data_IF_557466264214
#
_entry.id   IF_557466264214
#
_cell.length_a   1.000
_cell.length_b   1.000
_cell.length_c   1.000
_cell.angle_alpha   90.00
_cell.angle_beta   90.00
_cell.angle_gamma   90.00
#
_symmetry.space_group_name_H-M   'P 1'
#
loop_
_entity.id
_entity.type
_entity.pdbx_description
1 polymer ?
#
# COMPACT_ATOMS: atom_id res chain seq x y z
N UNK A 1 -36.78 54.73 8.86
CA UNK A 1 -38.36 53.98 8.54
C UNK A 1 -37.99 52.70 7.97
N UNK A 2 -38.24 51.96 8.51
CA UNK A 2 -38.35 49.96 8.22
C UNK A 2 -39.26 49.98 7.30
N UNK A 3 -39.58 48.06 7.24
CA UNK A 3 -39.68 47.07 8.00
C UNK A 3 -38.87 45.80 7.88
N UNK A 4 -38.06 45.24 8.64
CA UNK A 4 -39.35 44.08 9.82
C UNK A 4 -39.68 43.14 9.06
N UNK A 5 -39.24 42.11 10.00
CA UNK A 5 -39.51 40.72 10.36
C UNK A 5 -40.95 39.62 9.24
N UNK A 6 -40.55 38.55 9.40
CA UNK A 6 -41.21 37.48 10.09
C UNK A 6 -40.96 36.35 10.02
N UNK A 7 -40.82 35.46 11.08
CA UNK A 7 -40.49 33.97 11.25
C UNK A 7 -42.25 33.48 11.49
N UNK A 8 -42.39 32.12 10.92
CA UNK A 8 -43.37 31.23 11.13
C UNK A 8 -42.91 29.30 10.61
N UNK A 9 -42.41 28.75 11.71
CA UNK A 9 -43.05 27.49 12.34
C UNK A 9 -44.20 27.09 11.34
N UNK A 10 -43.72 25.59 11.47
CA UNK A 10 -44.06 24.58 12.27
C UNK A 10 -45.50 23.69 10.97
N UNK A 11 -44.58 22.60 10.84
CA UNK A 11 -45.67 21.12 11.21
C UNK A 11 -46.82 21.11 10.08
N UNK A 12 -46.92 20.28 9.06
CA UNK A 12 -47.29 18.52 9.17
C UNK A 12 -46.96 17.47 8.68
N UNK A 13 -46.96 16.64 9.17
CA UNK A 13 -47.05 14.70 9.01
C UNK A 13 -47.69 14.78 6.74
N UNK A 14 -47.25 13.96 6.04
CA UNK A 14 -47.80 12.93 5.45
C UNK A 14 -47.18 11.85 5.05
N UNK A 15 -47.53 10.80 6.02
CA UNK A 15 -47.47 9.50 5.37
C UNK A 15 -47.97 8.67 4.19
N UNK A 16 -47.57 8.19 3.22
CA UNK A 16 -47.85 7.54 2.63
C UNK A 16 -47.08 6.21 1.99
N UNK A 17 -47.22 4.82 2.40
CA UNK A 17 -46.77 3.38 1.98
C UNK A 17 -48.00 3.61 0.32
N UNK A 18 -47.19 2.82 -0.08
CA UNK A 18 -48.10 1.71 -1.33
C UNK A 18 -47.16 0.31 -1.60
N UNK A 19 -47.02 -0.84 -0.96
CA UNK A 19 -46.97 -1.95 -1.60
C UNK A 19 -47.11 -2.56 -3.05
N UNK A 20 -45.54 -2.86 -3.31
CA UNK A 20 -45.67 -4.37 -3.76
C UNK A 20 -45.83 -4.58 -4.96
N UNK A 21 -45.24 -5.28 -6.10
CA UNK A 21 -45.35 -6.29 -6.43
C UNK A 21 -44.28 -7.38 -7.20
N UNK A 22 -44.34 -8.54 -6.95
CA UNK A 22 -43.80 -9.68 -7.55
C UNK A 22 -43.94 -9.50 -8.70
N UNK A 23 -43.07 -10.36 -9.49
CA UNK A 23 -42.81 -11.31 -10.74
C UNK A 23 -41.96 -12.22 -11.01
N UNK A 24 -42.34 -13.07 -10.97
CA UNK A 24 -41.08 -14.37 -11.60
C UNK A 24 -41.13 -14.47 -12.72
N UNK A 25 -39.93 -14.93 -13.70
CA UNK A 25 -39.67 -15.78 -15.02
C UNK A 25 -38.10 -15.90 -15.36
N UNK A 26 -38.04 -17.01 -15.11
CA UNK A 26 -36.81 -17.59 -15.66
C UNK A 26 -36.27 -17.51 -17.48
N UNK A 27 -35.53 -17.46 -17.92
CA UNK A 27 -34.87 -18.53 -18.65
C UNK A 27 -32.95 -17.76 -19.27
N UNK A 28 -32.50 -18.65 -19.02
CA UNK A 28 -31.17 -19.27 -19.92
C UNK A 28 -30.71 -18.15 -21.11
N UNK A 29 -29.11 -18.34 -20.54
CA UNK A 29 -28.38 -18.33 -21.54
C UNK A 29 -26.77 -18.89 -21.15
N UNK A 30 -26.41 -20.16 -21.07
CA UNK A 30 -25.06 -20.41 -20.73
C UNK A 30 -24.62 -21.21 -22.00
N UNK A 31 -23.80 -20.10 -22.33
CA UNK A 31 -22.77 -20.54 -24.05
C UNK A 31 -21.27 -19.99 -23.68
N UNK A 32 -20.31 -21.43 -23.14
CA UNK A 32 -18.83 -21.12 -23.63
C UNK A 32 -18.35 -22.17 -22.99
N UNK A 33 -18.37 -23.64 -24.50
CA UNK A 33 -17.07 -23.43 -25.49
C UNK A 33 -16.03 -23.96 -24.38
N UNK A 34 -15.54 -25.28 -23.73
CA UNK A 34 -14.60 -25.95 -24.30
C UNK A 34 -13.29 -25.74 -25.43
N UNK A 35 -12.33 -25.17 -24.73
CA UNK A 35 -11.01 -25.13 -25.90
C UNK A 35 -10.01 -26.31 -25.44
N UNK A 36 -9.87 -27.32 -25.71
CA UNK A 36 -8.58 -27.99 -25.51
C UNK A 36 -7.52 -27.18 -26.21
N UNK A 37 -6.57 -27.37 -25.67
CA UNK A 37 -5.21 -26.73 -26.14
C UNK A 37 -4.57 -27.76 -25.74
N UNK A 38 -3.99 -29.04 -26.45
CA UNK A 38 -2.95 -29.88 -26.93
C UNK A 38 -1.47 -29.67 -26.98
N UNK A 39 -0.60 -29.64 -26.14
CA UNK A 39 0.87 -29.76 -25.81
C UNK A 39 1.55 -30.27 -27.50
N UNK A 40 2.48 -30.01 -27.76
CA UNK A 40 3.73 -30.04 -28.75
C UNK A 40 4.65 -29.77 -28.52
N UNK A 41 5.82 -30.77 -27.55
CA UNK A 41 7.08 -30.38 -27.97
C UNK A 41 7.68 -30.05 -29.49
N UNK A 42 8.55 -29.26 -29.81
CA UNK A 42 9.50 -29.48 -30.46
C UNK A 42 10.93 -29.27 -30.23
N UNK A 43 11.88 -30.26 -29.88
CA UNK A 43 12.82 -30.31 -29.83
C UNK A 43 14.41 -30.10 -30.56
N UNK A 44 15.00 -28.91 -30.21
CA UNK A 44 16.52 -29.13 -30.63
C UNK A 44 17.89 -29.38 -30.10
N UNK A 45 18.57 -30.42 -30.58
CA UNK A 45 19.39 -30.87 -30.09
C UNK A 45 21.02 -30.17 -30.16
N UNK A 46 21.72 -30.55 -28.89
CA UNK A 46 22.98 -30.00 -28.44
C UNK A 46 23.76 -30.07 -29.54
N UNK A 47 25.05 -29.05 -29.76
CA UNK A 47 26.58 -29.77 -29.93
C UNK A 47 27.24 -29.47 -28.64
N UNK A 48 27.94 -30.19 -28.94
CA UNK A 48 29.11 -30.78 -27.61
C UNK A 48 30.42 -30.21 -28.25
N UNK A 49 31.66 -30.17 -27.27
CA UNK A 49 33.10 -29.82 -27.63
C UNK A 49 33.24 -28.88 -25.97
N UNK A 50 33.95 -29.17 -24.79
CA UNK A 50 34.78 -30.27 -24.59
C UNK A 50 36.02 -29.72 -24.35
N UNK A 51 36.51 -29.58 -23.15
CA UNK A 51 37.94 -29.54 -22.29
C UNK A 51 39.27 -28.82 -22.72
N UNK A 52 39.62 -28.03 -21.86
CA UNK A 52 40.54 -28.44 -21.19
C UNK A 52 40.83 -28.27 -20.03
N UNK A 53 41.82 -28.79 -18.96
CA UNK A 53 41.93 -29.04 -17.80
C UNK A 53 43.26 -27.61 -17.70
N UNK A 54 43.67 -27.21 -16.21
CA UNK A 54 44.85 -26.96 -15.45
C UNK A 54 44.61 -27.03 -13.95
N UNK A 55 45.59 -27.74 -13.25
CA UNK A 55 44.83 -26.98 -11.92
C UNK A 55 46.38 -25.98 -11.35
N UNK A 56 46.27 -25.44 -10.06
CA UNK A 56 47.25 -25.16 -9.68
C UNK A 56 46.69 -24.22 -7.88
N UNK A 57 46.78 -25.13 -6.84
CA UNK A 57 46.86 -24.70 -5.98
C UNK A 57 48.30 -23.84 -5.36
N UNK A 58 48.20 -22.45 -4.68
CA UNK A 58 49.24 -22.36 -3.47
C UNK A 58 48.64 -20.96 -2.60
N UNK A 59 48.74 -21.89 -1.56
CA UNK A 59 48.33 -20.98 -0.34
C UNK A 59 49.26 -19.79 -0.10
N UNK A 60 48.39 -19.08 0.85
CA UNK A 60 49.29 -18.46 1.92
C UNK A 60 48.80 -16.95 2.09
N UNK A 61 47.42 -16.15 3.23
CA UNK A 61 47.95 -15.07 3.61
C UNK A 61 47.63 -13.81 3.49
N UNK A 62 46.63 -13.22 4.10
CA UNK A 62 46.56 -11.89 4.45
C UNK A 62 46.40 -10.95 4.47
N UNK A 63 45.55 -9.99 4.77
CA UNK A 63 45.70 -8.17 4.92
C UNK A 63 45.26 -7.87 3.81
N UNK A 64 44.05 -7.25 3.43
CA UNK A 64 43.88 -5.43 3.77
C UNK A 64 41.88 -5.16 2.68
N UNK A 65 41.61 -5.36 3.98
CA UNK A 65 40.32 -3.83 3.65
C UNK A 65 40.51 -2.94 2.53
N UNK A 66 39.29 -3.44 1.59
CA UNK A 66 38.81 -3.00 0.38
C UNK A 66 37.06 -2.58 0.84
N UNK A 67 37.50 -1.73 1.46
CA UNK A 67 35.88 -1.17 1.71
C UNK A 67 35.68 -0.21 0.47
N UNK A 68 34.70 -0.72 -0.33
CA UNK A 68 34.79 0.05 -1.29
C UNK A 68 33.35 1.49 -0.61
N UNK A 69 34.52 2.75 -0.60
CA UNK A 69 33.83 4.12 -0.16
C UNK A 69 33.30 4.25 -1.86
N UNK A 70 31.37 3.57 -2.22
CA UNK A 70 30.95 4.70 -2.30
C UNK A 70 30.66 5.51 -2.00
N UNK A 71 30.89 6.81 -3.06
CA UNK A 71 30.81 8.18 -2.36
C UNK A 71 29.28 8.54 -2.21
N UNK A 72 28.48 8.38 -1.30
CA UNK A 72 28.08 9.54 -0.83
C UNK A 72 27.30 10.62 -1.70
N UNK A 73 26.30 10.63 -2.34
CA UNK A 73 25.23 11.32 -3.10
C UNK A 73 24.02 10.77 -2.24
N UNK A 74 24.08 11.48 -1.07
CA UNK A 74 22.89 12.16 -0.33
C UNK A 74 22.55 13.20 -1.10
N UNK A 75 21.91 13.35 -2.16
CA UNK A 75 21.19 14.43 -3.03
C UNK A 75 20.12 14.52 -1.95
N UNK A 76 19.92 15.83 -1.09
CA UNK A 76 19.66 16.64 -0.35
C UNK A 76 17.95 16.37 -0.66
N UNK A 77 17.30 15.61 -0.16
CA UNK A 77 15.56 15.41 -0.70
C UNK A 77 15.27 16.62 -0.15
N UNK A 78 14.30 17.10 -1.46
CA UNK A 78 13.34 17.93 -1.54
C UNK A 78 12.10 17.70 -1.19
N UNK A 79 11.52 18.69 -0.99
CA UNK A 79 9.60 18.97 -0.22
C UNK A 79 9.29 19.25 -0.92
N UNK A 80 7.92 18.85 -1.09
CA UNK A 80 6.47 19.85 -1.04
C UNK A 80 5.44 19.51 -0.25
N UNK A 81 4.60 21.03 0.07
CA UNK A 81 4.05 20.37 1.21
C UNK A 81 2.29 20.18 0.95
N UNK A 82 1.81 19.13 0.93
CA UNK A 82 0.39 18.44 0.89
C UNK A 82 -0.82 18.87 1.51
N UNK A 83 -1.39 19.97 1.05
CA UNK A 83 -2.30 20.12 2.11
C UNK A 83 -3.31 19.37 2.32
N UNK A 84 -3.88 19.27 3.87
CA UNK A 84 -4.51 17.81 4.65
C UNK A 84 -6.19 17.92 3.67
N UNK A 85 -6.33 16.83 3.18
CA UNK A 85 -7.88 16.98 2.84
C UNK A 85 -9.06 17.36 3.54
N UNK A 86 -8.81 16.91 4.70
CA UNK A 86 -9.81 17.52 5.89
C UNK A 86 -9.76 18.68 6.37
N UNK A 87 -8.82 19.82 6.06
CA UNK A 87 -8.22 21.27 6.86
C UNK A 87 -9.14 21.48 6.99
N UNK A 88 -10.48 22.04 6.25
CA UNK A 88 -11.08 22.63 6.78
C UNK A 88 -12.34 22.65 8.13
N UNK A 89 -11.94 20.79 8.59
CA UNK A 89 -12.75 20.65 9.29
C UNK A 89 -11.99 21.42 11.41
N UNK A 90 -10.60 21.70 10.75
CA UNK A 90 -9.42 22.08 11.67
C UNK A 90 -9.07 23.44 11.98
N UNK A 91 -9.19 24.12 11.04
CA UNK A 91 -8.82 25.82 10.49
C UNK A 91 -9.30 26.42 11.57
N UNK A 92 -10.18 26.64 12.00
CA UNK A 92 -10.82 27.23 12.87
C UNK A 92 -10.08 26.84 14.74
N UNK A 93 -9.42 25.91 15.15
CA UNK A 93 -9.39 25.26 15.81
C UNK A 93 -8.16 25.99 16.87
N UNK A 94 -7.87 26.54 17.67
CA UNK A 94 -7.11 27.26 18.83
C UNK A 94 -5.91 26.43 18.71
N UNK A 95 -4.50 27.37 19.26
CA UNK A 95 -3.00 27.08 19.29
C UNK A 95 -2.73 26.02 17.55
N UNK A 96 -3.11 26.53 16.46
CA UNK A 96 -3.03 26.21 15.58
C UNK A 96 -1.32 25.79 15.21
N UNK A 97 -0.50 24.83 14.53
CA UNK A 97 0.58 25.01 14.22
C UNK A 97 0.92 25.02 12.89
N UNK A 98 0.90 26.36 12.60
CA UNK A 98 0.52 27.00 11.28
C UNK A 98 1.92 28.09 11.04
N UNK A 99 1.66 28.67 9.71
CA UNK A 99 2.84 30.32 9.41
C UNK A 99 1.57 31.07 10.23
N UNK A 100 2.69 32.04 11.03
CA UNK A 100 2.10 33.24 11.60
C UNK A 100 1.83 34.23 10.35
N UNK A 101 1.07 34.89 10.90
CA UNK A 101 1.13 36.44 9.64
C UNK A 101 2.69 36.97 8.83
N UNK A 102 2.58 37.13 7.83
CA UNK A 102 3.44 37.70 7.43
C UNK A 102 4.69 36.49 7.29
N UNK A 103 5.25 35.13 8.52
CA UNK A 103 5.97 34.51 7.84
C UNK A 103 5.97 33.81 6.44
N UNK A 104 7.36 33.33 6.13
CA UNK A 104 7.40 32.34 4.79
C UNK A 104 7.23 31.26 5.02
N UNK A 105 6.31 30.67 4.17
CA UNK A 105 6.04 29.53 4.02
C UNK A 105 7.04 28.23 3.84
N UNK A 106 8.23 28.76 2.85
CA UNK A 106 9.12 27.59 2.59
C UNK A 106 10.03 27.03 4.02
N UNK A 107 9.59 27.44 5.32
CA UNK A 107 9.82 27.05 6.91
C UNK A 107 8.92 25.73 7.53
N UNK A 108 7.79 25.59 6.40
CA UNK A 108 6.90 24.57 6.97
C UNK A 108 6.55 23.33 5.61
N UNK A 109 7.46 23.53 4.73
CA UNK A 109 7.78 22.83 3.73
C UNK A 109 8.28 21.01 4.09
N UNK A 110 9.24 21.11 4.82
CA UNK A 110 9.94 19.93 5.65
C UNK A 110 9.57 19.05 6.41
N UNK A 111 8.67 19.79 6.81
CA UNK A 111 7.83 19.27 8.55
C UNK A 111 6.48 19.26 8.06
N UNK A 112 6.16 17.87 9.02
CA UNK A 112 4.46 17.67 9.74
C UNK A 112 3.70 18.92 10.61
N UNK A 113 3.06 19.75 9.46
CA UNK A 113 2.54 20.61 11.02
C UNK A 113 0.77 20.76 10.49
N UNK A 114 0.11 21.40 10.94
CA UNK A 114 -1.74 21.90 10.54
C UNK A 114 -1.85 22.38 9.45
N UNK A 115 -1.05 22.79 8.36
CA UNK A 115 -0.60 23.68 7.18
C UNK A 115 -0.75 22.09 6.12
N UNK A 116 -0.27 21.30 6.26
CA UNK A 116 0.02 19.90 5.47
C UNK A 116 1.34 19.04 5.94
N UNK A 117 1.41 17.76 5.03
CA UNK A 117 2.20 16.69 5.30
C UNK A 117 3.79 17.21 4.13
N UNK A 118 4.78 17.03 4.81
CA UNK A 118 5.91 17.36 3.98
C UNK A 118 6.13 15.79 3.19
N UNK A 119 5.95 15.45 1.86
CA UNK A 119 5.96 14.78 1.02
C UNK A 119 6.99 15.49 0.19
N UNK A 120 8.29 14.05 -0.02
CA UNK A 120 9.45 14.37 -1.26
C UNK A 120 8.60 14.61 -3.05
N UNK A 121 9.24 15.23 -3.58
CA UNK A 121 8.69 15.67 -5.04
C UNK A 121 8.45 14.25 -5.62
N UNK A 122 9.59 13.18 -5.37
CA UNK A 122 9.32 12.06 -6.02
C UNK A 122 7.99 11.29 -5.55
N UNK A 123 7.78 11.36 -4.14
CA UNK A 123 6.67 10.89 -4.05
C UNK A 123 5.34 11.72 -4.66
N UNK A 124 5.09 12.82 -4.18
CA UNK A 124 4.02 13.78 -4.73
C UNK A 124 3.85 13.47 -6.37
N UNK A 125 5.23 13.38 -7.43
CA UNK A 125 4.91 12.45 -8.48
C UNK A 125 4.26 11.44 -8.77
N UNK A 126 4.62 10.42 -7.77
CA UNK A 126 3.89 9.02 -7.83
C UNK A 126 2.31 9.45 -7.33
N UNK A 127 1.99 10.59 -6.74
CA UNK A 127 0.77 10.79 -6.06
C UNK A 127 -0.05 11.30 -6.59
N UNK A 128 0.38 12.55 -7.77
CA UNK A 128 -0.12 13.24 -9.24
C UNK A 128 -0.77 12.03 -10.41
N UNK A 129 0.30 11.10 -10.21
CA UNK A 129 0.36 9.80 -11.35
C UNK A 129 -1.02 8.92 -10.82
N UNK A 130 -0.78 8.20 -9.90
CA UNK A 130 -1.85 7.64 -9.21
C UNK A 130 -3.48 8.54 -9.79
N UNK A 131 -3.53 9.65 -9.24
CA UNK A 131 -4.76 10.24 -9.28
C UNK A 131 -4.66 10.50 -10.87
N UNK A 132 -4.18 11.37 -11.82
CA UNK A 132 -4.12 11.28 -13.12
C UNK A 132 -4.61 9.88 -13.74
N UNK A 133 -3.99 8.74 -13.16
CA UNK A 133 -4.46 7.26 -13.82
C UNK A 133 -5.80 7.26 -13.26
N UNK A 134 -6.70 7.59 -12.19
CA UNK A 134 -7.69 7.36 -11.55
C UNK A 134 -9.24 8.28 -12.66
N UNK A 135 -8.59 9.99 -12.57
CA UNK A 135 -9.54 10.24 -13.40
C UNK A 135 -9.12 9.74 -14.87
N UNK A 136 -8.41 8.82 -15.33
CA UNK A 136 -8.54 8.24 -16.79
C UNK A 136 -9.58 7.17 -17.17
N UNK A 137 -10.11 6.77 -15.81
CA UNK A 137 -10.49 5.28 -15.46
C UNK A 137 -12.07 5.43 -15.01
N UNK A 138 -12.28 7.15 -14.44
CA UNK A 138 -13.93 7.25 -13.85
C UNK A 138 -14.25 7.32 -15.03
N UNK A 139 -15.61 6.90 -14.92
CA UNK A 139 -16.80 7.00 -15.58
C UNK A 139 -17.65 7.81 -15.90
N UNK A 140 -18.02 8.70 -14.06
CA UNK A 140 -18.56 9.44 -13.83
C UNK A 140 -18.18 10.57 -14.39
N UNK A 141 -16.82 10.84 -13.64
CA UNK A 141 -16.13 12.17 -14.06
C UNK A 141 -15.83 12.20 -16.16
N UNK A 142 -16.64 11.35 -16.69
CA UNK A 142 -16.97 11.79 -18.60
C UNK A 142 -18.00 11.17 -18.50
N UNK A 143 -19.21 11.31 -17.38
CA UNK A 143 -20.65 10.74 -17.87
C UNK A 143 -21.12 9.77 -18.44
N UNK A 144 -20.36 8.85 -18.05
CA UNK A 144 -20.42 7.21 -18.77
C UNK A 144 -20.93 6.13 -17.64
N UNK A 145 -21.72 5.45 -17.96
CA UNK A 145 -22.04 4.03 -17.16
C UNK A 145 -21.82 2.73 -17.78
N UNK A 146 -20.78 2.31 -17.18
CA UNK A 146 -20.39 0.99 -18.68
C UNK A 146 -20.73 0.04 -17.58
N UNK A 147 -20.85 -0.47 -16.10
CA UNK A 147 -21.06 -1.36 -15.15
C UNK A 147 -20.75 -0.57 -13.28
N UNK A 148 -21.23 -1.38 -12.73
CA UNK A 148 -21.15 -0.33 -11.19
C UNK A 148 -19.82 -0.21 -10.40
N UNK A 149 -19.02 -1.81 -10.86
CA UNK A 149 -18.00 -1.85 -10.22
C UNK A 149 -16.68 -1.13 -11.02
N UNK A 150 -16.83 -0.25 -12.03
CA UNK A 150 -15.72 0.06 -13.17
C UNK A 150 -14.58 0.44 -12.70
N UNK A 151 -15.14 1.54 -11.69
CA UNK A 151 -13.91 2.30 -11.15
C UNK A 151 -13.29 1.54 -10.27
N UNK A 152 -13.57 0.93 -9.39
CA UNK A 152 -12.94 0.02 -8.75
C UNK A 152 -11.67 -1.40 -9.17
N UNK A 153 -12.17 -1.73 -10.54
CA UNK A 153 -11.24 -2.11 -11.38
C UNK A 153 -10.67 -1.42 -11.54
N UNK A 154 -10.84 -0.02 -12.09
CA UNK A 154 -9.75 0.70 -12.46
C UNK A 154 -8.74 0.80 -11.43
N UNK A 155 -8.83 1.02 -10.46
CA UNK A 155 -8.40 1.42 -9.50
C UNK A 155 -7.37 -0.10 -9.23
N UNK A 156 -7.83 -0.92 -8.93
CA UNK A 156 -6.97 -2.23 -9.09
C UNK A 156 -6.07 -2.78 -10.27
N UNK A 157 -6.50 -1.67 -11.56
CA UNK A 157 -5.40 -1.62 -12.64
C UNK A 157 -4.19 -1.03 -12.06
N UNK A 158 -4.46 0.53 -11.59
CA UNK A 158 -3.46 0.70 -11.45
C UNK A 158 -2.66 0.47 -9.96
N UNK A 159 -3.22 0.01 -8.57
CA UNK A 159 -2.47 -1.05 -7.66
C UNK A 159 -1.36 -1.41 -8.34
N UNK A 160 -1.74 -2.49 -9.37
CA UNK A 160 -1.30 -3.55 -10.12
C UNK A 160 0.03 -2.85 -11.36
N UNK A 161 -0.34 -1.64 -11.08
CA UNK A 161 1.34 -0.98 -11.92
C UNK A 161 1.72 -0.20 -11.20
N UNK A 162 1.25 0.31 -9.93
CA UNK A 162 2.20 1.01 -9.12
C UNK A 162 3.16 -0.39 -8.33
N UNK A 163 3.12 -1.41 -8.25
CA UNK A 163 3.78 -2.15 -7.75
C UNK A 163 4.92 -3.21 -9.03
N UNK A 164 4.46 -2.92 -10.04
CA UNK A 164 5.17 -3.12 -11.29
C UNK A 164 6.03 -2.44 -11.16
N UNK A 165 6.16 -0.82 -10.98
CA UNK A 165 7.24 -0.09 -10.92
C UNK A 165 7.79 0.24 -9.99
N UNK A 166 7.46 -0.31 -8.87
CA UNK A 166 8.24 -0.43 -7.72
C UNK A 166 9.23 -2.06 -8.04
N UNK A 167 8.77 -3.36 -8.94
CA UNK A 167 9.34 -4.21 -8.99
C UNK A 167 10.32 -4.03 -10.44
N UNK A 168 10.11 -3.08 -11.22
CA UNK A 168 11.06 -2.66 -12.32
C UNK A 168 12.01 -1.72 -11.27
N UNK A 169 11.62 -1.14 -10.57
CA UNK A 169 12.78 -0.52 -9.87
C UNK A 169 13.98 -0.59 -8.87
N UNK A 170 13.24 -1.61 -7.95
CA UNK A 170 13.71 -2.86 -6.88
C UNK A 170 15.24 -3.72 -7.93
N UNK A 171 14.94 -4.13 -9.27
CA UNK A 171 15.69 -4.51 -10.16
C UNK A 171 16.96 -3.89 -10.38
N UNK A 172 16.46 -2.39 -10.21
CA UNK A 172 18.16 -1.84 -10.75
C UNK A 172 19.18 -1.72 -10.02
N UNK A 173 20.01 -2.03 -10.30
CA UNK A 173 21.44 -1.22 -9.05
C UNK A 173 21.67 0.05 -8.36
N UNK A 174 21.25 1.03 -8.63
CA UNK A 174 21.36 2.65 -8.81
C UNK A 174 20.14 3.11 -7.82
N UNK A 175 19.03 2.43 -7.96
CA UNK A 175 18.12 2.88 -6.81
C UNK A 175 17.94 3.14 -5.34
N UNK A 176 18.12 4.36 -5.18
CA UNK A 176 18.17 4.65 -3.49
C UNK A 176 16.93 4.49 -2.70
N UNK A 177 17.14 4.20 -1.61
CA UNK A 177 15.72 4.21 -0.69
C UNK A 177 15.02 4.83 -0.81
N UNK A 178 15.26 6.29 -0.75
CA UNK A 178 14.81 7.27 -0.77
C UNK A 178 13.31 7.37 -2.09
N UNK A 179 14.28 6.82 -3.41
CA UNK A 179 13.43 6.76 -4.62
C UNK A 179 12.84 5.01 -4.67
N UNK A 180 12.63 4.28 -3.46
CA UNK A 180 11.55 3.55 -3.18
C UNK A 180 10.39 3.91 -2.19
N UNK A 181 10.92 4.81 -1.47
CA UNK A 181 9.87 5.49 -0.10
C UNK A 181 9.26 6.56 -0.92
N UNK A 182 9.36 6.48 -2.03
CA UNK A 182 8.36 8.03 -2.55
C UNK A 182 7.21 6.58 -3.29
N UNK A 183 7.35 5.42 -3.76
CA UNK A 183 6.44 4.96 -3.62
C UNK A 183 4.95 4.55 -2.11
N UNK A 184 5.83 4.63 -0.76
CA UNK A 184 5.18 4.36 -0.06
C UNK A 184 4.26 5.94 0.19
N UNK A 185 4.71 6.92 0.22
CA UNK A 185 4.47 7.91 0.21
C UNK A 185 3.23 8.51 -0.59
N UNK A 186 3.45 8.07 -2.00
CA UNK A 186 2.89 8.38 -2.61
C UNK A 186 1.34 7.33 -2.69
N UNK A 187 1.66 6.60 -2.18
CA UNK A 187 0.10 4.95 -2.31
C UNK A 187 -0.40 6.00 -0.48
N UNK A 188 0.48 6.25 0.24
CA UNK A 188 -0.23 6.37 1.75
C UNK A 188 -0.81 8.04 1.60
N UNK A 189 -0.34 8.83 0.63
CA UNK A 189 -1.24 10.03 0.19
C UNK A 189 -2.03 9.79 -0.58
N UNK A 190 -2.64 9.21 -1.46
CA UNK A 190 -3.47 8.82 -2.40
C UNK A 190 -4.53 7.78 -1.35
N UNK A 191 -4.35 7.67 -0.71
CA UNK A 191 -5.61 6.78 0.76
C UNK A 191 -6.18 7.98 1.92
N UNK A 192 -5.56 9.14 1.37
CA UNK A 192 -6.05 9.90 2.29
C UNK A 192 -7.14 11.38 1.34
N UNK A 193 -6.00 11.10 -0.36
CA UNK A 193 -6.66 12.89 -1.19
C UNK A 193 -7.66 11.94 -1.99
N UNK A 194 -7.94 10.70 -2.01
CA UNK A 194 -8.78 10.21 -3.23
C UNK A 194 -9.94 9.46 -2.45
N UNK A 195 -10.61 9.50 -1.82
CA UNK A 195 -11.58 8.91 -1.05
C UNK A 195 -12.30 8.42 -1.73
N UNK A 196 -13.00 9.21 -2.80
CA UNK A 196 -14.15 8.49 -3.87
C UNK A 196 -13.38 7.13 -4.27
N UNK A 197 -12.33 7.31 -5.03
CA UNK A 197 -11.52 5.94 -5.60
C UNK A 197 -11.32 4.89 -4.23
N UNK A 198 -10.71 5.33 -3.38
CA UNK A 198 -10.48 4.60 -2.04
C UNK A 198 -11.57 3.55 -1.96
N UNK A 199 -13.35 4.33 -1.90
CA UNK A 199 -14.15 3.74 -1.70
C UNK A 199 -14.46 2.81 -3.12
N UNK A 200 -14.45 2.90 -4.30
CA UNK A 200 -14.34 2.47 -4.88
C UNK A 200 -13.98 0.94 -4.92
N UNK A 201 -12.38 1.24 -5.05
CA UNK A 201 -11.44 0.12 -5.01
C UNK A 201 -12.02 -0.63 -3.79
N UNK A 202 -12.24 -0.43 -2.56
CA UNK A 202 -13.16 -1.51 -1.65
C UNK A 202 -14.42 -2.01 -1.77
N UNK A 203 -15.04 -1.47 -2.61
CA UNK A 203 -16.28 -1.73 -2.45
C UNK A 203 -16.16 -2.43 -4.04
N UNK A 204 -15.09 -3.30 -4.99
CA UNK A 204 -14.92 -3.78 -5.75
C UNK A 204 -15.48 -5.37 -5.84
N UNK A 205 -16.13 -6.05 -6.28
CA UNK A 205 -16.81 -7.08 -6.82
C UNK A 205 -15.76 -8.31 -6.28
N UNK A 206 -14.31 -8.27 -6.78
CA UNK A 206 -13.27 -8.66 -6.42
C UNK A 206 -12.66 -8.70 -5.54
N UNK A 207 -13.43 -8.65 -4.13
CA UNK A 207 -12.79 -8.50 -2.71
C UNK A 207 -11.66 -9.58 -2.73
N UNK A 208 -11.48 -10.89 -3.11
CA UNK A 208 -10.24 -11.48 -2.85
C UNK A 208 -9.04 -11.25 -3.69
N UNK A 209 -9.37 -10.27 -4.46
CA UNK A 209 -8.01 -9.50 -5.76
C UNK A 209 -8.09 -8.70 -5.15
N UNK A 210 -9.24 -7.92 -4.41
CA UNK A 210 -8.29 -6.68 -3.82
C UNK A 210 -7.66 -7.03 -2.71
N UNK A 211 -7.69 -7.93 -1.99
CA UNK A 211 -6.88 -8.26 -0.35
C UNK A 211 -5.55 -8.70 -0.94
N UNK A 212 -5.61 -9.05 -1.99
CA UNK A 212 -4.11 -9.40 -2.53
C UNK A 212 -3.30 -9.08 -2.88
N UNK A 213 -3.96 -7.75 -3.47
CA UNK A 213 -3.31 -6.25 -3.67
C UNK A 213 -2.83 -5.68 -2.65
N UNK A 214 -3.72 -5.47 -1.33
CA UNK A 214 -3.62 -4.82 -0.28
C UNK A 214 -2.63 -5.11 0.76
N UNK A 215 -2.60 -6.69 0.36
CA UNK A 215 -0.94 -7.48 1.14
C UNK A 215 0.16 -7.42 0.00
N UNK A 216 -0.07 -7.08 -1.38
CA UNK A 216 1.07 -7.18 -1.92
C UNK A 216 1.80 -5.66 -1.64
N UNK A 217 1.00 -4.83 -1.30
CA UNK A 217 1.28 -3.69 -0.90
C UNK A 217 1.63 -3.59 0.63
N UNK A 218 1.24 -4.16 1.19
CA UNK A 218 2.01 -4.55 2.75
C UNK A 218 3.59 -5.15 2.47
N UNK A 219 3.74 -5.79 1.45
CA UNK A 219 4.76 -6.36 0.86
C UNK A 219 5.66 -4.97 0.78
N UNK A 220 5.70 -4.15 -0.10
CA UNK A 220 5.72 -3.09 -0.90
C UNK A 220 6.70 -2.38 0.36
N UNK A 221 5.18 -1.90 1.21
CA UNK A 221 6.07 -0.81 2.34
C UNK A 221 6.76 -1.70 3.53
N UNK A 222 6.68 -3.07 4.10
CA UNK A 222 7.80 -3.32 4.90
C UNK A 222 9.16 -3.74 4.14
N UNK A 223 9.04 -4.15 1.93
CA UNK A 223 10.34 -4.33 1.73
C UNK A 223 10.97 -2.55 1.87
N UNK A 224 10.25 -1.55 1.81
CA UNK A 224 10.74 -0.02 2.04
C UNK A 224 11.31 0.63 3.16
N UNK A 225 10.86 -0.17 3.96
CA UNK A 225 10.73 0.01 5.56
C UNK A 225 12.10 -0.36 6.03
N UNK A 226 12.69 -1.97 5.30
CA UNK A 226 13.55 -2.36 5.70
C UNK A 226 15.05 -2.35 4.88
N UNK A 227 14.73 -1.36 3.27
CA UNK A 227 15.42 -1.08 2.69
C UNK A 227 16.26 0.74 3.58
N UNK A 228 14.97 1.07 4.21
CA UNK A 228 15.56 2.62 4.63
C UNK A 228 16.34 2.18 6.63
N UNK A 229 16.04 1.10 6.86
CA UNK A 229 16.61 0.48 7.89
C UNK A 229 18.16 -0.27 7.45
N UNK A 230 18.67 -0.72 6.93
CA UNK A 230 19.99 -1.52 6.19
C UNK A 230 20.33 -0.25 5.80
N UNK A 231 20.14 0.86 5.37
CA UNK A 231 20.82 2.31 4.88
C UNK A 231 20.96 3.02 6.24
N UNK A 232 20.89 2.90 7.02
CA UNK A 232 20.50 3.70 8.54
C UNK A 232 19.71 4.91 8.11
N UNK A 233 18.49 4.55 7.45
CA UNK A 233 17.70 6.06 7.63
C UNK A 233 16.37 5.91 7.98
N UNK A 234 15.94 5.19 8.46
CA UNK A 234 15.16 4.27 9.02
C UNK A 234 14.94 5.06 10.99
N UNK A 235 14.83 6.52 11.52
CA UNK A 235 15.33 6.81 12.53
C UNK A 235 14.61 8.04 12.77
N UNK A 236 14.83 8.35 14.39
CA UNK A 236 14.42 9.10 14.75
C UNK A 236 14.79 11.27 13.92
N UNK A 237 16.21 11.12 13.71
CA UNK A 237 16.82 12.17 13.46
C UNK A 237 17.21 12.14 11.68
N UNK A 238 16.16 11.45 10.84
CA UNK A 238 16.61 10.97 9.76
C UNK A 238 16.59 12.14 8.59
N UNK A 239 16.96 11.88 7.23
CA UNK A 239 16.92 13.00 6.38
C UNK A 239 15.46 12.78 6.02
N UNK A 240 14.59 11.46 5.78
CA UNK A 240 13.55 11.47 5.40
C UNK A 240 12.70 11.80 6.46
N UNK A 241 11.90 13.04 6.37
CA UNK A 241 11.27 13.72 7.78
C UNK A 241 9.79 13.47 8.12
N UNK A 242 8.81 12.74 6.92
CA UNK A 242 8.08 12.56 6.88
C UNK A 242 7.44 10.63 7.31
N UNK A 243 8.60 9.68 7.54
CA UNK A 243 8.80 8.45 8.39
C UNK A 243 7.49 8.24 9.16
N UNK A 244 7.07 9.19 10.35
CA UNK A 244 6.42 8.62 11.40
C UNK A 244 4.80 9.08 10.82
N UNK A 245 4.59 9.60 9.78
CA UNK A 245 3.23 10.21 9.60
C UNK A 245 2.78 9.53 8.29
N UNK A 246 3.65 8.94 7.50
CA UNK A 246 3.28 8.11 6.07
C UNK A 246 2.81 6.76 7.21
N UNK A 247 3.67 6.30 8.08
CA UNK A 247 3.22 5.37 8.94
C UNK A 247 1.61 5.14 9.66
N UNK A 248 1.40 6.32 10.11
CA UNK A 248 -0.06 6.86 10.48
C UNK A 248 -0.83 6.74 9.23
N UNK A 249 -0.94 7.38 8.61
CA UNK A 249 -1.93 7.29 7.43
C UNK A 249 -2.26 5.73 6.62
N UNK A 250 -0.60 5.05 6.69
CA UNK A 250 -1.11 3.61 6.10
C UNK A 250 -1.59 2.48 7.42
N UNK A 251 -1.32 3.01 8.92
CA UNK A 251 -2.28 2.37 10.07
C UNK A 251 -3.80 2.88 10.05
N UNK A 252 -4.06 3.77 9.66
CA UNK A 252 -5.16 4.51 9.68
C UNK A 252 -6.09 3.83 8.16
N UNK A 253 -4.97 3.74 6.90
CA UNK A 253 -6.21 2.96 6.26
C UNK A 253 -6.58 1.46 6.42
N UNK A 254 -5.20 0.91 7.08
CA UNK A 254 -5.67 -0.74 7.50
C UNK A 254 -7.01 -0.70 8.48
N UNK A 255 -6.56 0.50 9.66
CA UNK A 255 -8.09 0.47 10.51
C UNK A 255 -9.48 1.07 10.20
N UNK A 256 -9.29 1.47 9.00
CA UNK A 256 -10.27 2.36 8.03
C UNK A 256 -10.72 1.59 7.09
N UNK A 257 -10.32 1.71 5.97
CA UNK A 257 -10.92 1.65 5.01
C UNK A 257 -10.69 0.00 4.17
N UNK A 258 -9.58 -0.57 4.63
CA UNK A 258 -9.05 -2.43 4.17
C UNK A 258 -9.52 -2.94 5.66
N UNK A 259 -10.34 -2.45 6.86
CA UNK A 259 -10.79 -2.85 8.23
C UNK A 259 -11.12 -5.15 7.66
N UNK A 260 -12.37 -5.00 6.68
CA UNK A 260 -12.70 -6.09 6.36
C UNK A 260 -12.30 -6.73 5.29
N UNK A 261 -10.86 -6.51 5.20
CA UNK A 261 -9.94 -7.51 4.93
C UNK A 261 -8.92 -8.07 5.47
N UNK A 262 -8.43 -9.15 5.40
CA UNK A 262 -7.42 -9.81 6.03
C UNK A 262 -6.16 -9.61 5.60
N UNK A 263 -5.57 -8.48 6.61
CA UNK A 263 -4.79 -7.74 6.76
C UNK A 263 -3.75 -7.20 8.02
N UNK A 264 -2.97 -8.33 8.12
CA UNK A 264 -2.29 -8.59 9.07
C UNK A 264 -0.66 -7.37 9.23
N UNK A 265 -0.39 -6.75 8.41
CA UNK A 265 1.07 -6.32 8.63
C UNK A 265 1.19 -4.84 8.98
N UNK A 266 0.30 -4.28 9.86
CA UNK A 266 0.13 -3.21 10.51
C UNK A 266 1.35 -3.02 11.94
N UNK A 267 0.95 -4.77 12.07
CA UNK A 267 1.74 -4.80 13.45
C UNK A 267 3.41 -4.59 13.29
N UNK A 268 3.52 -4.93 12.01
CA UNK A 268 5.08 -5.34 11.30
C UNK A 268 5.27 -3.59 10.95
N UNK A 269 4.72 -2.39 10.67
CA UNK A 269 5.25 -1.21 10.44
C UNK A 269 4.98 -0.19 11.89
N UNK A 270 4.14 -0.61 12.95
CA UNK A 270 4.64 -0.37 14.24
C UNK A 270 5.73 -1.06 14.60
N UNK A 271 6.37 -2.15 14.60
CA UNK A 271 7.27 -2.62 14.92
C UNK A 271 8.76 -2.20 14.14
N UNK A 272 8.62 -1.88 13.01
CA UNK A 272 9.66 -1.39 12.34
C UNK A 272 10.06 0.29 13.11
N UNK A 273 9.39 0.78 13.09
CA UNK A 273 9.20 2.18 13.85
C UNK A 273 9.62 1.85 15.60
N UNK A 274 8.94 0.54 15.99
CA UNK A 274 9.87 0.80 17.44
C UNK A 274 10.99 0.77 17.83
N UNK A 275 11.81 -0.65 16.64
CA UNK A 275 12.74 -0.50 16.55
C UNK A 275 14.07 -0.04 16.67
N UNK A 276 13.32 1.09 15.54
CA UNK A 276 14.24 2.26 15.18
C UNK A 276 13.79 3.47 16.09
N UNK A 277 13.35 3.33 17.27
CA UNK A 277 13.10 4.42 18.37
C UNK A 277 12.21 5.45 17.96
N UNK A 278 11.17 5.21 17.07
CA UNK A 278 10.45 6.60 16.37
C UNK A 278 9.21 5.65 17.00
N UNK A 279 8.61 6.65 18.25
CA UNK A 279 7.41 6.37 18.92
C UNK A 279 6.22 6.87 18.49
N UNK A 280 5.32 6.25 17.66
CA UNK A 280 4.53 6.89 16.35
C UNK A 280 3.50 7.58 17.54
N UNK A 281 3.30 7.51 18.62
CA UNK A 281 2.24 7.81 19.46
C UNK A 281 2.10 9.33 19.68
N UNK A 282 3.49 9.85 19.63
CA UNK A 282 3.94 11.16 19.85
C UNK A 282 4.03 11.90 18.86
N UNK A 283 3.82 11.18 17.47
CA UNK A 283 3.38 11.52 16.12
C UNK A 283 1.84 11.99 15.64
N UNK A 284 0.88 11.39 16.46
CA UNK A 284 -0.47 11.25 16.66
C UNK A 284 -0.76 12.87 16.38
N UNK A 285 -1.94 13.39 15.09
CA UNK A 285 -2.16 14.28 15.01
C UNK A 285 -3.71 14.43 14.61
N UNK A 286 -4.85 15.32 15.02
CA UNK A 286 -5.97 15.51 14.71
C UNK A 286 -6.37 15.55 13.62
N UNK A 287 -5.70 15.24 12.39
CA UNK A 287 -5.71 15.33 11.27
C UNK A 287 -5.73 14.09 10.67
N UNK A 288 -5.56 12.96 11.54
CA UNK A 288 -5.63 11.49 11.23
C UNK A 288 -6.18 10.65 12.23
N UNK A 289 -7.18 9.68 11.66
CA UNK A 289 -8.10 8.89 12.21
C UNK A 289 -8.32 8.69 13.09
N UNK A 290 -6.34 7.51 12.55
CA UNK A 290 -5.87 6.21 13.75
C UNK A 290 -5.31 6.78 15.07
N UNK A 291 -6.23 5.89 16.24
CA UNK A 291 -6.00 6.31 17.40
C UNK A 291 -4.55 5.31 18.48
N UNK A 292 -4.16 5.92 19.21
CA UNK A 292 -3.24 5.68 20.21
C UNK A 292 -3.22 4.19 20.60
N UNK A 293 -4.53 3.76 21.28
CA UNK A 293 -5.39 2.44 21.50
C UNK A 293 -4.96 1.23 20.22
N UNK A 294 -5.45 1.71 19.03
CA UNK A 294 -5.06 0.61 17.60
C UNK A 294 -3.04 0.75 17.49
N UNK A 295 -2.15 1.40 17.58
CA UNK A 295 -0.70 1.52 18.17
C UNK A 295 -0.69 0.59 18.92
N UNK A 296 -1.34 0.98 20.29
CA UNK A 296 -0.69 -0.20 21.84
C UNK A 296 -1.44 -1.09 20.92
N UNK A 297 -2.27 -1.63 20.58
CA UNK A 297 -2.67 -3.13 20.11
C UNK A 297 -1.53 -4.03 18.92
N UNK A 298 -1.37 -2.59 18.28
CA UNK A 298 -0.34 -3.17 16.94
C UNK A 298 1.46 -3.55 17.80
N UNK A 299 1.32 -3.19 19.28
CA UNK A 299 2.20 -2.98 19.92
C UNK A 299 2.67 -4.53 20.78
N UNK A 300 1.50 -4.69 20.74
CA UNK A 300 0.97 -6.15 21.86
C UNK A 300 0.97 -6.78 20.86
N UNK A 301 0.66 -7.11 19.73
CA UNK A 301 0.72 -8.11 18.80
C UNK A 301 2.26 -7.96 18.38
N UNK A 302 2.94 -7.30 18.02
CA UNK A 302 4.48 -7.34 17.69
C UNK A 302 4.97 -8.03 18.89
N UNK A 303 4.73 -7.59 20.75
CA UNK A 303 5.05 -8.27 21.60
C UNK A 303 4.86 -9.60 22.01
N UNK A 304 3.56 -10.21 21.79
CA UNK A 304 3.21 -11.49 21.59
C UNK A 304 4.00 -11.82 20.84
N UNK A 305 4.16 -11.80 19.35
CA UNK A 305 5.07 -12.61 18.37
C UNK A 305 6.73 -12.58 18.85
N UNK A 306 6.80 -11.39 19.29
CA UNK A 306 8.49 -11.88 20.00
C UNK A 306 8.31 -12.46 21.02
N UNK A 307 7.75 -12.84 22.17
CA UNK A 307 8.25 -12.88 23.76
C UNK A 307 7.18 -14.47 23.95
N UNK A 308 6.49 -14.10 23.43
CA UNK A 308 5.31 -15.63 23.57
C UNK A 308 4.83 -16.45 22.62
N UNK A 309 5.38 -16.44 21.47
CA UNK A 309 4.56 -17.06 19.63
C UNK A 309 5.51 -18.62 19.94
N UNK A 310 3.74 -19.01 19.48
CA UNK A 310 3.47 -20.41 20.12
C UNK A 310 4.41 -21.58 18.81
N UNK A 311 4.67 -20.52 17.88
CA UNK A 311 5.48 -21.07 16.61
C UNK A 311 7.34 -21.42 17.04
N UNK A 312 7.87 -20.44 17.89
CA UNK A 312 9.20 -20.97 18.80
C UNK A 312 9.22 -22.31 19.70
N UNK A 313 8.35 -23.83 19.00
CA UNK A 313 9.05 -25.17 19.43
C UNK A 313 9.80 -25.86 19.31
N UNK A 314 11.24 -24.81 19.45
CA UNK A 314 12.66 -25.51 19.15
C UNK A 314 12.79 -25.47 20.41
N UNK A 315 14.51 -26.45 20.77
CA UNK A 315 14.69 -26.56 22.39
C UNK A 315 15.33 -25.71 23.09
N UNK A 316 15.34 -24.52 22.38
CA UNK A 316 16.33 -22.70 23.30
C UNK A 316 14.88 -21.75 23.90
N UNK A 317 13.78 -22.83 23.24
CA UNK A 317 12.55 -22.12 24.40
C UNK A 317 12.39 -20.20 24.36
N UNK A 318 12.82 -19.66 23.74
CA UNK A 318 12.72 -18.31 23.83
C UNK A 318 11.73 -17.57 23.89
N UNK A 319 10.36 -18.80 22.71
CA UNK A 319 9.02 -17.76 22.39
C UNK A 319 8.87 -16.78 21.59
N UNK A 320 10.30 -16.94 20.93
CA UNK A 320 10.21 -15.28 19.81
C UNK A 320 10.26 -15.87 17.99
N UNK A 321 9.23 -15.39 17.96
CA UNK A 321 8.73 -16.31 16.40
C UNK A 321 9.36 -15.85 15.23
N UNK A 322 9.90 -14.48 15.62
CA UNK A 322 10.74 -13.56 14.34
C UNK A 322 11.99 -14.68 14.53
N UNK A 323 12.48 -14.28 15.66
CA UNK A 323 14.07 -15.92 15.52
C UNK A 323 13.97 -16.91 14.64
N UNK A 324 12.45 -17.61 15.39
CA UNK A 324 12.29 -19.03 14.75
C UNK A 324 12.21 -19.07 13.13
N UNK A 325 11.42 -17.93 12.70
CA UNK A 325 11.26 -17.74 11.21
C UNK A 325 12.54 -17.56 10.15
N UNK A 326 13.54 -16.56 11.15
CA UNK A 326 14.21 -16.13 10.34
C UNK A 326 15.24 -17.24 10.42
N UNK A 327 15.82 -18.30 11.26
CA UNK A 327 16.71 -19.61 10.98
C UNK A 327 15.80 -20.73 10.34
N UNK A 328 14.70 -20.50 9.60
CA UNK A 328 14.05 -21.72 8.84
C UNK A 328 14.77 -21.18 7.47
N UNK A 329 15.62 -22.59 6.85
CA UNK A 329 16.28 -22.25 5.75
C UNK A 329 15.63 -22.69 4.80
N UNK A 330 14.78 -23.49 4.23
CA UNK A 330 14.18 -23.16 3.08
C UNK A 330 12.56 -22.64 3.29
N UNK A 331 12.53 -21.38 3.93
CA UNK A 331 11.42 -20.52 4.38
C UNK A 331 10.78 -20.55 3.05
N UNK A 332 9.29 -20.55 2.82
CA UNK A 332 8.45 -19.83 1.62
C UNK A 332 7.11 -19.24 2.01
N UNK A 333 7.17 -18.17 1.37
CA UNK A 333 5.69 -17.66 2.15
C UNK A 333 4.47 -18.24 2.62
N UNK A 334 4.36 -19.69 2.41
CA UNK A 334 2.93 -20.12 2.51
C UNK A 334 3.30 -20.54 4.26
N UNK A 335 4.59 -20.54 4.57
CA UNK A 335 5.26 -21.17 6.07
C UNK A 335 4.69 -20.00 7.06
N UNK A 336 4.55 -19.04 6.42
CA UNK A 336 3.94 -17.93 7.56
C UNK A 336 2.50 -18.07 7.27
N UNK A 337 1.46 -18.35 6.57
CA UNK A 337 -0.22 -18.41 6.60
C UNK A 337 -0.43 -19.72 7.90
N UNK A 338 -0.98 -19.12 8.49
CA UNK A 338 -1.87 -19.98 9.89
C UNK A 338 -2.95 -21.04 9.37
N UNK A 339 -3.17 -22.03 8.95
CA UNK A 339 -4.11 -22.53 8.86
C UNK A 339 -5.34 -22.21 9.92
N UNK A 340 -6.51 -21.72 9.59
CA UNK A 340 -7.61 -21.08 10.12
C UNK A 340 -7.90 -22.38 11.43
N UNK A 341 -7.89 -21.79 12.39
CA UNK A 341 -8.08 -22.81 14.12
C UNK A 341 -9.21 -22.90 14.06
N UNK A 342 -10.42 -22.14 13.16
CA UNK A 342 -11.96 -22.36 13.77
C UNK A 342 -13.08 -22.31 12.79
N UNK A 343 -13.00 -21.92 11.34
CA UNK A 343 -13.39 -21.80 10.36
C UNK A 343 -12.62 -21.49 8.82
N UNK A 344 -13.17 -22.72 7.86
CA UNK A 344 -12.11 -22.90 6.89
C UNK A 344 -11.87 -21.48 6.18
N UNK A 345 -12.27 -20.45 6.03
CA UNK A 345 -12.17 -19.12 5.47
C UNK A 345 -10.87 -17.59 6.05
N UNK A 346 -10.70 -18.44 7.02
CA UNK A 346 -9.71 -17.16 8.06
C UNK A 346 -8.52 -17.81 7.99
N UNK A 347 -7.63 -18.26 6.68
CA UNK A 347 -6.17 -18.35 6.54
C UNK A 347 -5.63 -16.89 7.27
N UNK A 348 -4.71 -16.79 8.17
CA UNK A 348 -4.12 -15.56 8.20
C UNK A 348 -2.63 -15.80 8.41
N UNK A 349 -2.53 -14.75 7.60
CA UNK A 349 -0.61 -14.29 7.32
C UNK A 349 0.08 -14.04 8.76
N UNK A 350 0.97 -14.36 9.15
CA UNK A 350 1.41 -14.38 10.09
C UNK A 350 2.65 -13.09 10.38
N UNK A 351 2.69 -12.71 9.41
CA UNK A 351 3.96 -11.68 8.67
C UNK A 351 5.24 -11.67 9.59
N UNK A 352 6.28 -12.74 9.93
CA UNK A 352 7.16 -12.50 10.30
C UNK A 352 7.80 -12.91 9.70
N UNK A 353 7.90 -12.99 8.26
CA UNK A 353 8.86 -13.31 7.03
C UNK A 353 8.18 -12.60 6.04
N UNK A 354 8.61 -11.61 5.40
CA UNK A 354 9.01 -11.38 3.54
C UNK A 354 9.71 -11.39 2.60
N UNK A 355 9.09 -11.68 1.39
CA UNK A 355 10.28 -11.65 0.01
C UNK A 355 9.42 -11.58 -0.93
N UNK A 356 10.30 -10.14 -1.41
CA UNK A 356 9.38 -9.36 -3.00
C UNK A 356 9.58 -10.40 -4.32
N UNK A 357 10.93 -10.92 -3.61
CA UNK A 357 11.41 -11.73 -5.38
C UNK A 357 10.89 -13.30 -5.02
N UNK A 358 10.24 -13.29 -3.94
CA UNK A 358 9.21 -14.64 -4.13
C UNK A 358 7.75 -14.27 -4.49
N UNK A 359 7.45 -13.22 -4.02
CA UNK A 359 5.38 -13.02 -3.95
C UNK A 359 5.26 -12.32 -4.84
N UNK A 360 6.06 -11.40 -5.63
CA UNK A 360 5.62 -10.75 -6.50
C UNK A 360 5.88 -11.29 -7.49
N UNK A 361 6.72 -12.27 -8.16
CA UNK A 361 6.37 -12.83 -9.48
C UNK A 361 5.38 -14.02 -9.26
N UNK A 362 4.53 -14.61 -8.61
CA UNK A 362 3.11 -15.27 -8.41
C UNK A 362 2.10 -14.08 -8.56
N UNK A 363 2.28 -13.16 -7.66
CA UNK A 363 1.01 -12.13 -7.90
C UNK A 363 0.59 -11.82 -9.12
N UNK A 364 2.28 -10.56 -9.80
CA UNK A 364 1.88 -10.42 -11.06
C UNK A 364 1.17 -11.16 -11.91
N UNK A 365 0.96 -12.52 -11.89
CA UNK A 365 0.30 -13.37 -13.47
C UNK A 365 -1.14 -13.15 -13.12
N UNK A 366 -1.72 -13.17 -11.85
CA UNK A 366 -3.19 -12.57 -11.57
C UNK A 366 -3.64 -11.54 -11.61
N UNK A 367 -2.68 -10.04 -11.53
CA UNK A 367 -2.46 -8.95 -11.60
C UNK A 367 -1.55 -8.48 -12.26
N UNK A 368 -1.73 -8.47 -13.88
CA UNK A 368 -0.79 -7.86 -14.64
C UNK A 368 -0.33 -6.42 -14.66
N UNK A 369 -1.56 -5.88 -14.10
CA UNK A 369 -1.53 -4.28 -14.41
C UNK A 369 -1.83 -3.91 -15.87
N UNK A 370 -2.09 -2.67 -16.53
CA UNK A 370 -2.70 -2.63 -18.11
C UNK A 370 -3.18 -1.33 -17.83
N UNK A 371 -3.70 -1.12 -19.14
CA UNK A 371 -4.72 -0.30 -19.59
C UNK A 371 -6.18 -0.56 -19.83
N UNK A 372 -6.76 -1.88 -19.00
CA UNK A 372 -7.85 -2.19 -19.99
C UNK A 372 -9.16 -1.48 -19.15
N UNK A 373 -9.12 -0.69 -18.52
CA UNK A 373 -10.05 0.44 -17.75
C UNK A 373 -9.23 1.76 -18.17
N UNK A 374 -8.77 2.16 -18.80
CA UNK A 374 -8.79 3.46 -19.70
C UNK A 374 -9.36 3.98 -20.21
N UNK A 375 -10.12 4.90 -19.86
CA UNK A 375 -11.54 5.40 -21.19
C UNK A 375 -10.45 6.26 -21.83
N UNK A 376 -9.60 6.72 -21.92
CA UNK A 376 -8.30 7.50 -23.04
C UNK A 376 -8.09 6.63 -23.87
N UNK A 377 -7.93 5.42 -23.53
CA UNK A 377 -8.03 4.55 -24.83
C UNK A 377 -8.92 3.77 -25.34
N UNK A 378 -10.23 4.03 -25.02
CA UNK A 378 -11.06 3.48 -25.63
C UNK A 378 -11.62 4.22 -26.94
N UNK A 379 -11.94 3.61 -28.18
CA UNK A 379 -12.07 4.39 -29.32
C UNK A 379 -13.62 5.23 -29.13
N UNK A 380 -14.08 5.74 -29.93
CA UNK A 380 -14.70 6.72 -30.02
C UNK A 380 -16.38 5.87 -29.93
N UNK A 381 -16.28 4.72 -30.88
CA UNK A 381 -17.42 3.55 -30.51
C UNK A 381 -17.96 3.30 -28.99
N UNK A 382 -16.80 3.12 -28.11
CA UNK A 382 -17.69 2.67 -26.92
C UNK A 382 -18.56 4.08 -26.15
N UNK A 383 -18.03 5.12 -26.74
CA UNK A 383 -18.90 6.45 -26.34
C UNK A 383 -20.16 6.36 -26.54
N UNK A 384 -20.81 5.75 -27.87
CA UNK A 384 -22.04 5.90 -28.90
C UNK A 384 -22.97 4.61 -28.07
N UNK A 385 -22.61 3.56 -27.44
CA UNK A 385 -23.54 2.74 -26.73
C UNK A 385 -24.07 3.02 -25.46
N UNK A 386 -24.99 3.28 -25.42
CA UNK A 386 -26.16 4.16 -24.49
C UNK A 386 -26.19 5.39 -23.98
N UNK A 387 -26.48 6.59 -24.58
CA UNK A 387 -27.62 7.26 -24.67
C UNK A 387 -28.98 7.00 -24.89
#
# INVERSE_FOLDING_TARGET
>A
MPPKRKASSENTHNTRSTKAAKKTGKESLSAAKESSSKSSNSTKPAKKGTKDTSTKEKDKNNASSKTSKDKDKSSKVSYICLEWPNLAEFIDYEDQDMPGVGEKFDKWVDRVSDLGIPVTEDGGAILEKLSDEAEKRDQDARDMYLYEDWNGWGVSEIMSNSLKDLDRDLSKKSVTPCELWAYVEGFACFTIAEDFYMTCWMGNENGPGVEAEINMIGIMVLTTLQKLSDHGLLKPDSEIKNIPIMCLLLLEFLHGSAQDFVCGWGCEVVRFCDEAGIDLSKHLRKQVSVKADYIDEALATYSEKKEASDYDQGDDGEGNGYKAFARKKDWKPQDDWRPARAAPYDDERLWYRWDWKMEYPPFKKNHPGGNHYDLTKKGKAWRKVRS
#
